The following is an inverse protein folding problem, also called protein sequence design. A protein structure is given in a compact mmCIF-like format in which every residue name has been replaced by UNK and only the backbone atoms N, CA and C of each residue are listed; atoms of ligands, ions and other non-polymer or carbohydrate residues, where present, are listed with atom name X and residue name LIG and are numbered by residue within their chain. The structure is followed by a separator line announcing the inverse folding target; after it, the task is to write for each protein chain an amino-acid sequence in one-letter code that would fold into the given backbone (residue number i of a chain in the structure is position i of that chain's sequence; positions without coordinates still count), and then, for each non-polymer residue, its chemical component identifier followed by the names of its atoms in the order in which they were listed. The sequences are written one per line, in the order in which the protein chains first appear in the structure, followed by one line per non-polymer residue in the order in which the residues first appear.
data_IF_524509380913
#
_entry.id   IF_524509380913
#
_cell.length_a   1.000
_cell.length_b   1.000
_cell.length_c   1.000
_cell.angle_alpha   90.00
_cell.angle_beta   90.00
_cell.angle_gamma   90.00
#
_symmetry.space_group_name_H-M   'P 1'
#
loop_
_entity.id
_entity.type
_entity.pdbx_description
1 polymer ?
#
# COMPACT_ATOMS: atom_id res chain seq x y z
N UNK A 1 -47.80 -47.53 -31.56
CA UNK A 1 -47.32 -46.62 -31.65
C UNK A 1 -46.30 -45.61 -30.73
N UNK A 2 -45.17 -44.39 -31.71
CA UNK A 2 -43.91 -44.71 -32.18
C UNK A 2 -43.07 -43.86 -31.08
N UNK A 3 -42.06 -44.36 -30.57
CA UNK A 3 -41.12 -43.34 -29.84
C UNK A 3 -40.56 -42.17 -30.83
N UNK A 4 -40.44 -41.38 -30.82
CA UNK A 4 -39.24 -39.82 -31.19
C UNK A 4 -38.92 -39.19 -30.50
N UNK A 5 -37.65 -39.06 -30.37
CA UNK A 5 -36.47 -37.78 -29.88
C UNK A 5 -36.24 -37.23 -30.89
N UNK A 6 -36.48 -35.72 -31.01
CA UNK A 6 -34.74 -35.02 -31.11
C UNK A 6 -34.74 -33.98 -30.95
N UNK A 7 -33.94 -33.12 -30.71
CA UNK A 7 -32.76 -32.66 -31.08
C UNK A 7 -31.80 -31.64 -30.84
N UNK A 8 -30.92 -30.90 -31.06
CA UNK A 8 -29.86 -29.81 -31.15
C UNK A 8 -30.26 -29.11 -32.40
N UNK A 9 -30.24 -27.78 -32.72
CA UNK A 9 -29.30 -27.08 -33.69
C UNK A 9 -30.16 -25.79 -34.27
N UNK A 10 -29.62 -24.71 -33.87
CA UNK A 10 -29.31 -23.90 -35.17
C UNK A 10 -28.60 -22.60 -34.45
N UNK A 11 -27.33 -22.77 -35.82
CA UNK A 11 -25.58 -21.93 -35.66
C UNK A 11 -26.26 -21.18 -37.22
N UNK A 12 -25.80 -20.09 -36.88
CA UNK A 12 -25.88 -19.06 -38.29
C UNK A 12 -26.37 -18.85 -39.24
N UNK A 13 -27.13 -17.68 -39.62
CA UNK A 13 -27.31 -17.29 -41.25
C UNK A 13 -27.86 -15.35 -40.80
N UNK A 14 -26.81 -14.75 -41.09
CA UNK A 14 -26.98 -13.88 -42.27
C UNK A 14 -25.74 -12.70 -41.70
N UNK A 15 -25.05 -12.84 -43.17
CA UNK A 15 -24.11 -11.94 -43.53
C UNK A 15 -24.50 -11.27 -44.81
N UNK A 16 -23.86 -9.75 -44.80
CA UNK A 16 -23.88 -9.20 -46.23
C UNK A 16 -25.54 -8.68 -46.97
N UNK A 17 -25.77 -7.28 -46.89
CA UNK A 17 -25.85 -6.49 -48.30
C UNK A 17 -26.13 -5.33 -47.77
N UNK A 18 -25.07 -4.45 -48.00
CA UNK A 18 -26.15 -2.93 -49.11
C UNK A 18 -24.51 -1.74 -48.82
N UNK A 19 -23.51 -1.93 -49.57
CA UNK A 19 -23.19 -0.94 -50.39
C UNK A 19 -23.82 0.29 -50.56
N UNK A 20 -23.52 1.50 -51.66
CA UNK A 20 -22.19 2.14 -51.59
C UNK A 20 -22.55 4.06 -51.49
N UNK A 21 -21.55 4.34 -51.59
CA UNK A 21 -21.12 6.24 -51.74
C UNK A 21 -20.60 6.67 -51.08
N UNK A 22 -19.49 7.75 -51.25
CA UNK A 22 -18.49 8.01 -52.14
C UNK A 22 -18.03 9.22 -52.05
N UNK A 23 -17.12 9.61 -52.61
CA UNK A 23 -15.69 10.80 -52.60
C UNK A 23 -15.27 11.51 -51.37
N UNK A 24 -13.46 11.67 -51.91
CA UNK A 24 -12.70 11.90 -52.80
C UNK A 24 -11.32 11.79 -52.33
N UNK A 25 -9.95 10.93 -53.13
CA UNK A 25 -9.57 11.17 -54.21
C UNK A 25 -8.10 12.37 -53.38
N UNK A 26 -7.14 11.82 -53.24
CA UNK A 26 -5.66 11.89 -53.78
C UNK A 26 -4.94 13.19 -54.27
N UNK A 27 -3.71 13.09 -53.50
CA UNK A 27 -2.90 13.78 -54.15
C UNK A 27 -1.35 14.10 -52.83
N UNK A 28 -0.34 13.12 -53.43
CA UNK A 28 0.79 13.04 -54.01
C UNK A 28 1.60 14.32 -54.04
N UNK A 29 3.62 14.21 -53.80
CA UNK A 29 4.25 14.63 -53.98
C UNK A 29 4.81 15.44 -53.09
N UNK A 30 5.86 15.34 -52.71
CA UNK A 30 7.07 17.11 -52.37
C UNK A 30 8.76 16.22 -51.51
N UNK A 31 9.22 15.68 -52.06
CA UNK A 31 10.75 15.06 -51.32
C UNK A 31 11.62 16.32 -51.18
N UNK A 32 12.27 16.41 -50.37
CA UNK A 32 13.62 17.20 -50.30
C UNK A 32 14.93 16.56 -49.15
N UNK A 33 16.09 16.69 -50.08
CA UNK A 33 17.44 15.76 -49.64
C UNK A 33 18.01 15.80 -48.64
N UNK A 34 19.07 15.05 -47.91
CA UNK A 34 19.62 15.31 -46.45
C UNK A 34 20.83 15.73 -47.08
N UNK A 35 21.38 16.84 -45.95
CA UNK A 35 22.70 17.64 -45.85
C UNK A 35 23.27 17.32 -44.73
N UNK A 36 24.82 16.80 -44.63
CA UNK A 36 25.65 17.04 -44.13
C UNK A 36 26.09 16.44 -42.53
N UNK A 37 27.03 15.60 -42.74
CA UNK A 37 28.26 15.06 -41.86
C UNK A 37 28.80 16.38 -41.52
N UNK A 38 29.46 16.35 -39.92
CA UNK A 38 30.63 16.33 -39.61
C UNK A 38 30.47 16.91 -37.95
N UNK A 39 31.05 15.86 -37.22
CA UNK A 39 31.87 15.84 -36.33
C UNK A 39 32.55 17.33 -35.57
N UNK A 40 32.75 17.19 -34.29
CA UNK A 40 33.56 17.75 -33.53
C UNK A 40 33.11 17.58 -31.90
N UNK A 41 34.00 16.71 -31.37
CA UNK A 41 34.20 16.35 -30.13
C UNK A 41 34.46 17.87 -28.87
N UNK A 42 33.64 17.70 -28.17
CA UNK A 42 34.29 18.21 -26.91
C UNK A 42 33.56 17.29 -25.29
N UNK A 43 35.05 16.80 -24.62
CA UNK A 43 34.83 15.93 -23.22
C UNK A 43 34.87 17.38 -22.72
N UNK A 44 33.55 16.77 -21.87
CA UNK A 44 33.51 18.22 -20.50
C UNK A 44 33.34 17.62 -19.32
N UNK A 45 33.93 17.05 -17.86
CA UNK A 45 34.39 16.42 -17.00
C UNK A 45 33.28 17.66 -16.57
N UNK A 46 32.06 16.69 -15.82
CA UNK A 46 31.35 17.36 -15.51
C UNK A 46 31.03 16.39 -13.20
N UNK A 47 31.83 16.98 -12.25
CA UNK A 47 32.11 16.40 -11.09
C UNK A 47 30.64 16.62 -10.45
N UNK A 48 30.08 15.47 -9.85
CA UNK A 48 28.86 14.70 -9.11
C UNK A 48 28.74 15.75 -8.06
N UNK A 49 27.84 16.58 -8.24
CA UNK A 49 27.40 17.76 -6.77
C UNK A 49 26.55 16.55 -5.89
N UNK A 50 27.73 16.74 -4.32
CA UNK A 50 27.48 16.59 -3.48
C UNK A 50 25.49 17.39 -3.17
N UNK A 51 24.56 16.00 -2.93
CA UNK A 51 23.13 16.00 -2.16
C UNK A 51 23.77 16.10 -0.96
N UNK A 52 23.74 17.43 -0.32
CA UNK A 52 23.83 17.60 1.17
C UNK A 52 22.18 17.93 1.52
N UNK A 53 21.34 17.82 2.82
CA UNK A 53 20.55 18.32 2.91
C UNK A 53 19.38 17.12 3.93
N UNK A 54 19.46 16.07 4.68
CA UNK A 54 18.60 15.43 4.75
C UNK A 54 19.26 15.25 6.48
N UNK A 55 18.17 16.13 7.01
CA UNK A 55 18.26 16.52 8.88
C UNK A 55 18.58 14.47 9.53
N UNK A 56 19.53 14.57 9.92
CA UNK A 56 19.77 13.41 11.26
C UNK A 56 18.64 12.95 11.87
N UNK A 57 18.45 11.62 11.10
CA UNK A 57 17.75 10.51 12.21
C UNK A 57 18.73 10.42 12.61
N UNK A 58 18.37 9.60 14.23
CA UNK A 58 19.32 9.05 15.41
C UNK A 58 20.71 8.70 15.00
N UNK A 59 21.65 8.70 15.56
CA UNK A 59 23.29 8.20 15.10
C UNK A 59 22.92 6.84 15.15
N UNK A 60 23.71 5.91 14.07
CA UNK A 60 23.98 4.32 14.69
C UNK A 60 24.91 4.25 14.77
N UNK A 61 24.55 3.68 16.36
CA UNK A 61 25.48 3.46 17.19
C UNK A 61 26.05 2.01 16.61
N UNK A 62 27.06 2.41 16.23
CA UNK A 62 28.50 1.59 15.58
C UNK A 62 28.89 0.65 16.81
N UNK A 63 28.17 -0.45 16.72
CA UNK A 63 29.29 -2.00 17.85
C UNK A 63 30.23 -1.87 17.25
N UNK A 64 31.37 -1.77 18.04
CA UNK A 64 32.83 -2.43 17.36
C UNK A 64 32.97 -3.52 17.55
N UNK A 65 34.09 -4.13 16.02
CA UNK A 65 34.57 -5.30 16.38
C UNK A 65 33.99 -6.44 15.51
N UNK A 66 34.43 -6.47 14.05
CA UNK A 66 35.05 -7.40 13.51
C UNK A 66 34.98 -6.51 12.35
N UNK A 67 36.50 -6.70 11.55
CA UNK A 67 37.15 -6.58 10.60
C UNK A 67 36.37 -7.62 9.04
N UNK A 68 35.57 -7.28 8.96
CA UNK A 68 35.13 -7.56 7.29
C UNK A 68 34.21 -6.92 6.47
N UNK A 69 35.09 -6.11 5.87
CA UNK A 69 35.15 -4.87 5.00
C UNK A 69 33.62 -4.51 3.58
N UNK A 70 32.39 -5.10 4.51
CA UNK A 70 31.11 -4.65 3.79
C UNK A 70 30.52 -3.84 4.81
N UNK A 71 29.08 -2.66 3.77
CA UNK A 71 28.35 -2.32 4.64
C UNK A 71 27.13 -2.89 5.28
N UNK A 72 26.67 -2.79 6.07
CA UNK A 72 25.59 -2.93 6.49
C UNK A 72 24.15 -3.34 5.34
N UNK A 73 24.52 -2.97 4.51
CA UNK A 73 24.01 -3.63 3.05
C UNK A 73 23.99 -4.19 2.63
N UNK A 74 25.26 -4.41 2.50
CA UNK A 74 26.29 -5.44 1.52
C UNK A 74 26.00 -6.80 2.22
N UNK A 75 26.54 -6.68 3.37
CA UNK A 75 25.62 -7.92 4.50
C UNK A 75 24.42 -8.47 4.18
N UNK A 76 23.06 -7.57 4.27
CA UNK A 76 21.59 -7.73 3.63
C UNK A 76 21.78 -8.26 2.66
N UNK A 77 21.79 -8.03 1.68
CA UNK A 77 22.26 -8.24 -0.05
C UNK A 77 22.33 -9.71 -0.08
N UNK A 78 23.89 -9.98 0.86
CA UNK A 78 24.25 -11.10 0.85
C UNK A 78 23.50 -12.76 1.69
N UNK A 79 22.78 -12.19 2.57
CA UNK A 79 21.92 -13.14 3.73
C UNK A 79 20.79 -13.16 2.39
N UNK A 80 20.05 -12.22 2.26
CA UNK A 80 19.03 -12.30 1.23
C UNK A 80 19.64 -13.43 -0.40
N UNK A 81 20.17 -12.97 -1.15
CA UNK A 81 20.88 -13.62 -1.87
C UNK A 81 21.12 -15.33 -1.70
N UNK A 82 21.45 -15.69 -0.73
CA UNK A 82 21.93 -17.13 -0.36
C UNK A 82 20.56 -17.53 -0.16
N UNK A 83 19.80 -17.29 0.42
CA UNK A 83 18.65 -17.52 1.16
C UNK A 83 16.98 -17.77 0.33
N UNK A 84 17.01 -16.96 -0.68
CA UNK A 84 16.03 -16.63 -1.48
C UNK A 84 15.49 -18.22 -2.47
N UNK A 85 16.49 -18.67 -2.67
CA UNK A 85 15.92 -20.06 -3.60
C UNK A 85 15.21 -20.73 -2.44
N UNK A 86 16.06 -21.27 -1.12
CA UNK A 86 15.16 -22.32 0.16
C UNK A 86 13.91 -21.26 0.35
N UNK A 87 14.00 -20.31 0.53
CA UNK A 87 13.10 -19.55 1.12
C UNK A 87 11.52 -19.72 0.32
N UNK A 88 12.10 -19.32 -1.35
CA UNK A 88 11.00 -20.25 -2.15
C UNK A 88 10.45 -21.72 -2.20
N UNK A 89 11.28 -22.46 -2.13
CA UNK A 89 11.35 -24.09 -1.83
C UNK A 89 10.33 -24.36 -0.47
N UNK A 90 10.68 -23.73 0.96
CA UNK A 90 9.63 -23.81 1.72
C UNK A 90 8.62 -23.22 1.68
N UNK A 91 8.33 -21.77 1.08
CA UNK A 91 6.59 -22.02 0.42
C UNK A 91 5.91 -22.89 -0.46
N UNK A 92 7.03 -23.31 -1.17
CA UNK A 92 6.34 -24.62 -2.17
C UNK A 92 5.74 -25.81 -1.00
N UNK A 93 6.41 -26.11 -0.24
CA UNK A 93 6.48 -27.41 0.85
C UNK A 93 5.38 -27.14 1.62
N UNK A 94 5.02 -25.84 2.33
CA UNK A 94 4.10 -25.03 3.05
C UNK A 94 2.31 -25.71 2.73
N UNK A 95 2.40 -25.83 1.18
CA UNK A 95 1.22 -26.28 0.51
C UNK A 95 0.54 -27.66 1.10
N UNK A 96 2.06 -28.51 1.73
CA UNK A 96 1.55 -29.61 1.78
C UNK A 96 0.59 -30.20 3.04
N UNK A 97 0.50 -28.91 3.77
CA UNK A 97 -0.26 -28.26 5.21
C UNK A 97 -1.74 -27.72 4.92
N UNK A 98 -1.86 -27.05 3.83
CA UNK A 98 -3.67 -26.77 3.48
C UNK A 98 -4.53 -27.53 3.82
N UNK A 99 -5.77 -27.18 4.44
CA UNK A 99 -6.71 -27.95 5.07
C UNK A 99 -6.32 -28.46 6.61
N UNK A 100 -5.11 -27.51 6.85
CA UNK A 100 -4.28 -28.19 8.29
C UNK A 100 -4.22 -27.21 8.89
N UNK A 101 -5.05 -25.94 9.08
CA UNK A 101 -4.70 -24.82 9.17
C UNK A 101 -3.33 -24.71 11.01
N UNK A 102 -3.34 -25.56 11.99
CA UNK A 102 -2.98 -25.63 12.81
C UNK A 102 -1.18 -26.58 12.47
N UNK A 103 -1.29 -27.49 11.33
CA UNK A 103 -0.08 -27.54 11.10
C UNK A 103 0.57 -26.93 10.45
N UNK A 104 -0.31 -25.86 9.76
CA UNK A 104 0.74 -24.85 8.13
C UNK A 104 0.89 -23.64 9.48
N UNK A 105 0.64 -23.55 10.34
CA UNK A 105 0.95 -22.46 11.77
C UNK A 105 2.40 -22.98 11.86
N UNK A 106 2.33 -23.96 11.97
CA UNK A 106 3.62 -24.77 13.14
C UNK A 106 4.92 -24.88 11.88
N UNK A 107 4.55 -25.41 10.79
CA UNK A 107 5.58 -25.44 9.16
C UNK A 107 5.99 -24.06 8.99
N UNK A 108 4.89 -23.23 9.27
CA UNK A 108 5.25 -22.11 8.80
C UNK A 108 6.10 -21.28 9.44
N UNK A 109 6.10 -21.14 11.29
CA UNK A 109 6.74 -21.16 12.07
C UNK A 109 8.41 -21.63 11.76
N UNK A 110 8.70 -22.77 11.50
CA UNK A 110 9.84 -24.03 11.60
C UNK A 110 10.55 -22.71 10.45
N UNK A 111 9.74 -22.41 9.12
CA UNK A 111 10.39 -21.88 7.84
C UNK A 111 10.40 -20.24 8.44
N UNK A 112 10.06 -19.66 9.01
CA UNK A 112 10.53 -18.57 9.53
C UNK A 112 11.43 -18.61 10.21
N UNK A 113 11.36 -19.60 11.21
CA UNK A 113 12.71 -19.42 12.10
C UNK A 113 14.33 -19.56 11.29
N UNK A 114 13.83 -20.70 10.74
CA UNK A 114 15.47 -21.03 9.42
C UNK A 114 15.79 -20.03 8.65
N UNK A 115 14.63 -18.94 8.01
CA UNK A 115 14.58 -18.08 7.79
C UNK A 115 15.26 -16.23 8.00
N UNK A 116 15.19 -17.04 9.74
CA UNK A 116 15.70 -16.06 10.92
C UNK A 116 16.92 -15.17 10.20
N UNK A 117 17.22 -13.82 10.61
CA UNK A 117 17.78 -12.76 10.52
C UNK A 117 18.07 -11.89 11.92
N UNK A 118 19.13 -12.62 13.16
CA UNK A 118 18.52 -11.64 14.52
C UNK A 118 19.19 -10.28 14.48
N UNK A 119 20.25 -10.01 13.64
CA UNK A 119 20.34 -9.08 13.27
C UNK A 119 19.73 -7.68 12.75
N UNK A 120 18.64 -8.45 12.03
CA UNK A 120 17.56 -7.54 10.77
C UNK A 120 16.42 -7.64 12.03
N UNK A 121 16.28 -8.37 13.24
CA UNK A 121 15.08 -8.62 14.11
C UNK A 121 15.82 -7.41 15.01
N UNK A 122 16.81 -7.12 15.70
CA UNK A 122 17.15 -6.09 16.83
C UNK A 122 17.25 -4.64 15.92
N UNK A 123 17.45 -4.32 14.61
CA UNK A 123 17.08 -3.59 13.97
C UNK A 123 15.43 -3.56 13.46
N UNK A 124 14.78 -4.08 13.40
CA UNK A 124 13.31 -3.79 13.41
C UNK A 124 12.83 -3.21 14.68
N UNK A 125 13.36 -3.66 15.92
CA UNK A 125 12.45 -3.22 17.34
C UNK A 125 13.68 -1.66 17.26
N UNK A 126 14.58 -1.19 16.80
CA UNK A 126 15.05 -0.32 16.82
C UNK A 126 13.81 0.82 15.78
N UNK A 127 13.66 0.46 14.53
CA UNK A 127 13.17 1.32 13.32
C UNK A 127 11.72 1.23 14.39
N UNK A 128 10.75 0.27 14.61
CA UNK A 128 9.76 -0.10 15.23
C UNK A 128 9.40 -0.36 16.80
N UNK A 129 9.55 0.93 17.58
CA UNK A 129 9.58 0.57 18.53
C UNK A 129 8.14 -0.22 19.45
N UNK A 130 7.69 -1.34 20.18
CA UNK A 130 6.85 -2.16 20.48
C UNK A 130 5.88 -2.47 18.90
N UNK A 131 6.85 -3.24 17.91
CA UNK A 131 6.44 -3.66 17.23
C UNK A 131 5.76 -5.40 17.27
N UNK A 132 5.63 -5.53 19.00
CA UNK A 132 5.56 -6.91 19.29
C UNK A 132 6.55 -8.06 18.45
N UNK A 133 6.19 -9.75 18.38
CA UNK A 133 6.74 -10.75 18.67
C UNK A 133 7.43 -10.80 16.98
N UNK A 134 8.58 -10.97 16.45
CA UNK A 134 8.97 -10.96 15.17
C UNK A 134 10.23 -12.01 15.31
N UNK A 135 9.76 -12.82 14.38
CA UNK A 135 11.21 -13.86 13.83
C UNK A 135 12.56 -13.52 13.26
N UNK A 136 12.14 -12.23 12.45
CA UNK A 136 13.80 -11.13 11.96
C UNK A 136 13.18 -11.76 10.52
N UNK A 137 12.46 -12.39 9.81
CA UNK A 137 12.53 -12.60 8.55
C UNK A 137 12.51 -11.24 7.60
N UNK A 138 14.18 -11.08 6.86
CA UNK A 138 13.90 -9.92 5.71
C UNK A 138 12.71 -10.20 4.79
N UNK A 139 11.77 -8.76 4.41
CA UNK A 139 10.59 -8.96 3.72
C UNK A 139 11.08 -9.39 2.38
N UNK A 140 12.10 -9.23 1.33
CA UNK A 140 12.78 -10.00 0.37
C UNK A 140 12.51 -11.31 0.83
N UNK A 141 13.05 -12.46 1.78
CA UNK A 141 12.80 -13.67 2.00
C UNK A 141 11.44 -13.79 2.04
N UNK A 142 10.57 -13.16 2.94
CA UNK A 142 9.13 -13.63 3.18
C UNK A 142 8.26 -13.13 1.91
N UNK A 143 8.56 -12.84 1.14
CA UNK A 143 7.97 -12.36 -0.46
C UNK A 143 8.01 -13.43 -1.02
N UNK A 144 9.68 -14.32 -0.93
CA UNK A 144 10.06 -15.34 -1.81
C UNK A 144 8.98 -16.71 -1.19
N UNK A 145 9.29 -16.71 0.08
CA UNK A 145 8.20 -17.46 0.73
C UNK A 145 6.69 -17.59 0.80
N UNK A 146 6.42 -16.62 0.36
CA UNK A 146 5.13 -16.50 0.39
C UNK A 146 4.53 -16.61 -1.15
N UNK A 147 5.58 -16.16 -2.34
CA UNK A 147 4.96 -16.51 -3.74
C UNK A 147 5.69 -18.22 -4.15
N UNK A 148 6.39 -19.15 -3.65
CA UNK A 148 6.40 -20.47 -3.49
C UNK A 148 5.06 -21.27 -2.98
N UNK A 149 4.56 -20.63 -1.38
CA UNK A 149 3.27 -21.43 -1.24
C UNK A 149 2.58 -20.50 -2.64
N UNK A 150 1.70 -19.36 -2.69
CA UNK A 150 0.76 -18.67 -3.74
C UNK A 150 1.10 -19.72 -4.78
N UNK A 151 1.84 -20.16 -5.36
CA UNK A 151 1.84 -20.88 -6.40
C UNK A 151 1.57 -22.54 -6.53
N UNK A 152 2.24 -23.07 -5.16
CA UNK A 152 1.83 -24.40 -4.80
C UNK A 152 0.00 -24.84 -5.10
N UNK A 153 -0.42 -23.18 -4.22
CA UNK A 153 -1.98 -23.61 -3.85
C UNK A 153 -2.79 -22.97 -4.83
N UNK A 154 -2.19 -22.39 -5.82
CA UNK A 154 -3.26 -21.57 -6.72
C UNK A 154 -4.37 -21.93 -7.65
N UNK A 155 -4.77 -23.81 -7.17
CA UNK A 155 -5.66 -24.71 -7.34
C UNK A 155 -6.73 -24.78 -5.76
N UNK A 156 -5.86 -25.03 -4.86
CA UNK A 156 -6.46 -25.33 -3.56
C UNK A 156 -7.76 -24.49 -3.60
N UNK A 157 -8.82 -24.50 -3.03
CA UNK A 157 -10.22 -23.87 -2.68
C UNK A 157 -10.30 -22.81 -1.83
N UNK A 158 -10.51 -21.52 -2.50
CA UNK A 158 -10.53 -20.71 -1.57
C UNK A 158 -11.10 -20.60 -0.13
N UNK A 159 -12.14 -21.38 -0.07
CA UNK A 159 -12.52 -21.87 1.72
C UNK A 159 -11.70 -22.30 2.54
N UNK A 160 -10.64 -23.22 2.17
CA UNK A 160 -9.33 -23.77 2.75
C UNK A 160 -8.37 -22.70 3.25
N UNK A 161 -7.79 -22.17 2.51
CA UNK A 161 -6.95 -21.29 2.49
C UNK A 161 -7.29 -19.82 3.31
N UNK A 162 -8.93 -19.82 3.45
CA UNK A 162 -9.65 -18.82 4.52
C UNK A 162 -9.38 -19.42 5.64
N UNK A 163 -9.64 -20.70 5.97
CA UNK A 163 -9.12 -21.36 7.33
C UNK A 163 -8.00 -21.12 7.55
N UNK A 164 -6.88 -21.74 6.49
CA UNK A 164 -5.43 -20.86 6.68
C UNK A 164 -5.28 -19.84 7.36
N UNK A 165 -6.03 -18.90 6.50
CA UNK A 165 -5.30 -17.56 6.93
C UNK A 165 -5.61 -17.09 8.33
N UNK A 166 -6.89 -17.14 8.76
CA UNK A 166 -7.45 -17.21 10.09
C UNK A 166 -6.99 -17.52 11.10
N UNK A 167 -6.31 -18.75 10.39
CA UNK A 167 -5.53 -19.62 11.63
C UNK A 167 -4.14 -18.85 11.67
N UNK A 168 -3.60 -18.40 11.31
CA UNK A 168 -2.52 -17.59 10.74
C UNK A 168 -2.51 -15.77 11.45
N UNK A 169 -3.31 -15.47 10.82
CA UNK A 169 -3.94 -14.01 11.73
C UNK A 169 -4.10 -14.11 13.38
N UNK A 170 -4.12 -15.65 13.91
CA UNK A 170 -4.23 -15.71 15.10
C UNK A 170 -2.61 -15.46 15.70
N UNK A 171 -2.03 -16.08 15.30
CA UNK A 171 -0.33 -16.44 15.88
C UNK A 171 0.10 -14.99 16.31
N UNK A 172 1.39 -15.12 17.41
CA UNK A 172 1.87 -14.20 18.43
C UNK A 172 2.50 -13.35 17.37
N UNK A 173 3.69 -13.78 16.57
CA UNK A 173 4.40 -13.11 15.62
C UNK A 173 3.75 -12.93 14.15
N UNK A 174 4.30 -11.41 14.06
CA UNK A 174 3.66 -10.78 12.93
C UNK A 174 3.58 -10.96 11.58
N UNK A 175 4.91 -12.01 11.70
CA UNK A 175 5.45 -12.27 10.25
C UNK A 175 4.43 -13.93 9.15
N UNK A 176 3.60 -13.99 10.78
CA UNK A 176 2.50 -15.17 10.38
C UNK A 176 1.49 -14.32 9.83
N UNK A 177 1.78 -12.98 10.26
CA UNK A 177 0.14 -12.31 10.21
C UNK A 177 0.74 -11.47 8.39
N UNK A 178 1.83 -11.54 8.33
CA UNK A 178 2.25 -10.66 6.85
C UNK A 178 1.94 -11.73 6.01
N UNK A 179 2.08 -13.17 6.23
CA UNK A 179 2.04 -14.06 5.41
C UNK A 179 0.54 -14.24 4.78
N UNK A 180 -0.42 -14.41 5.89
CA UNK A 180 -1.95 -14.47 5.78
C UNK A 180 -2.20 -13.21 4.91
N UNK A 181 -2.23 -12.23 4.83
CA UNK A 181 -2.54 -10.76 4.11
C UNK A 181 -2.17 -11.45 2.46
N UNK A 182 -0.70 -12.46 2.25
CA UNK A 182 -0.83 -12.86 0.78
C UNK A 182 -1.88 -13.63 0.68
N UNK A 183 -2.17 -14.88 1.51
CA UNK A 183 -3.27 -15.92 0.88
C UNK A 183 -4.62 -14.68 0.89
N UNK A 184 -5.25 -14.02 1.74
CA UNK A 184 -5.93 -12.60 1.58
C UNK A 184 -6.42 -12.18 0.35
N UNK A 185 -5.24 -11.83 -0.19
CA UNK A 185 -4.61 -11.11 -1.79
C UNK A 185 -5.21 -12.29 -2.59
N UNK A 186 -4.77 -13.45 -2.45
CA UNK A 186 -4.99 -14.80 -3.98
C UNK A 186 -6.97 -14.56 -3.35
N UNK A 187 -7.43 -15.18 -2.54
CA UNK A 187 -8.76 -15.45 -2.00
C UNK A 187 -9.84 -14.09 -2.42
N UNK A 188 -8.94 -12.94 -2.18
CA UNK A 188 -9.91 -11.83 -2.66
C UNK A 188 -10.76 -11.59 -3.59
N UNK A 189 -10.30 -12.04 -4.93
CA UNK A 189 -11.21 -12.37 -6.04
C UNK A 189 -12.18 -13.24 -6.71
N UNK A 190 -12.06 -14.14 -5.53
CA UNK A 190 -13.74 -15.52 -5.29
C UNK A 190 -14.45 -15.46 -4.33
N UNK A 191 -13.38 -14.85 -3.09
CA UNK A 191 -14.61 -15.14 -1.76
C UNK A 191 -14.15 -13.62 -0.69
N UNK A 192 -15.04 -12.49 -1.71
CA UNK A 192 -14.51 -11.23 -1.68
C UNK A 192 -14.77 -11.10 0.02
N UNK A 193 -16.70 -11.12 0.35
CA UNK A 193 -17.17 -10.72 1.64
C UNK A 193 -16.43 -11.65 2.62
N UNK A 194 -16.37 -12.68 2.94
CA UNK A 194 -15.02 -13.69 3.33
C UNK A 194 -13.48 -12.99 3.78
N UNK A 195 -13.18 -12.89 2.51
CA UNK A 195 -11.63 -12.34 3.11
C UNK A 195 -11.76 -10.76 3.15
N UNK A 196 -13.17 -10.22 3.24
CA UNK A 196 -12.65 -8.61 3.40
C UNK A 196 -13.19 -8.43 5.15
N UNK A 197 -13.95 -9.56 6.01
CA UNK A 197 -14.19 -9.63 7.13
C UNK A 197 -13.04 -9.75 8.32
N UNK A 198 -12.18 -10.40 7.16
CA UNK A 198 -10.27 -11.01 7.63
C UNK A 198 -9.72 -10.03 7.74
N UNK A 199 -10.28 -9.11 6.68
CA UNK A 199 -9.20 -7.73 6.46
C UNK A 199 -9.37 -6.63 7.63
N UNK A 200 -11.05 -6.37 7.71
CA UNK A 200 -11.58 -5.61 8.80
C UNK A 200 -11.18 -6.12 9.98
N UNK A 201 -11.04 -7.24 10.80
CA UNK A 201 -10.53 -7.97 11.69
C UNK A 201 -8.98 -7.36 12.11
N UNK A 202 -7.88 -7.85 11.05
CA UNK A 202 -6.73 -7.76 11.04
C UNK A 202 -6.50 -5.79 10.76
N UNK A 203 -7.03 -5.15 10.69
CA UNK A 203 -7.17 -3.73 10.33
C UNK A 203 -7.92 -3.35 12.07
N UNK A 204 -8.15 -3.83 12.99
CA UNK A 204 -8.59 -3.22 13.93
C UNK A 204 -7.66 -4.19 14.96
N UNK A 205 -6.95 -4.94 14.51
CA UNK A 205 -6.04 -5.83 15.51
C UNK A 205 -4.43 -5.10 15.40
N UNK A 206 -4.20 -4.42 14.44
CA UNK A 206 -3.23 -3.88 13.68
C UNK A 206 -2.87 -3.24 15.08
N UNK A 207 -1.22 -3.79 15.58
CA UNK A 207 -0.38 -2.46 16.88
C UNK A 207 0.52 -1.61 16.31
N UNK A 208 0.91 -1.84 15.16
CA UNK A 208 2.33 -0.94 14.49
C UNK A 208 1.99 -0.77 13.25
N UNK A 209 2.63 0.09 12.35
CA UNK A 209 2.87 0.74 11.11
C UNK A 209 3.08 -0.14 10.27
N UNK A 210 4.10 -1.16 10.41
CA UNK A 210 4.39 -2.06 9.66
C UNK A 210 3.37 -3.12 9.30
N UNK A 211 2.45 -3.38 10.00
CA UNK A 211 1.43 -4.50 9.83
C UNK A 211 0.26 -3.75 8.82
N UNK A 212 0.20 -2.68 9.81
CA UNK A 212 -0.70 -1.40 8.65
C UNK A 212 -0.78 -1.49 7.33
N UNK A 213 0.73 -1.27 6.48
CA UNK A 213 0.71 -0.65 5.97
C UNK A 213 1.21 -2.03 4.47
N UNK A 214 1.39 -3.33 5.03
CA UNK A 214 1.65 -4.43 4.83
C UNK A 214 -0.05 -4.73 4.13
N UNK A 215 -0.80 -4.46 5.27
CA UNK A 215 -2.38 -4.58 5.11
C UNK A 215 -3.07 -3.92 3.91
N UNK A 216 -2.40 -2.35 3.99
CA UNK A 216 -2.60 -1.50 3.07
C UNK A 216 -2.66 -2.05 1.59
N UNK A 217 -1.89 -2.72 1.12
CA UNK A 217 -2.11 -3.56 -0.36
C UNK A 217 -3.36 -4.10 -0.77
N UNK A 218 -3.64 -4.83 0.16
CA UNK A 218 -4.56 -6.10 -0.15
C UNK A 218 -5.66 -5.40 0.19
N UNK A 219 -6.20 -4.55 1.52
CA UNK A 219 -7.19 -3.48 1.18
C UNK A 219 -7.41 -2.74 -0.31
N UNK A 220 -6.48 -1.97 -0.59
CA UNK A 220 -6.44 -1.19 -1.80
C UNK A 220 -6.82 -1.87 -2.83
N UNK A 221 -6.29 -3.61 -3.06
CA UNK A 221 -6.70 -4.13 -4.38
C UNK A 221 -8.47 -4.29 -3.61
N UNK A 222 -9.06 -4.29 -2.92
CA UNK A 222 -10.34 -4.86 -3.09
C UNK A 222 -11.58 -3.94 -3.29
N UNK A 223 -10.60 -2.87 -2.72
CA UNK A 223 -11.03 -1.32 -2.86
C UNK A 223 -11.43 -1.04 -4.49
N UNK A 224 -10.71 -1.34 -5.62
CA UNK A 224 -9.88 -1.31 -6.87
C UNK A 224 -10.68 -2.31 -7.53
N UNK A 225 -11.23 -3.21 -7.04
CA UNK A 225 -11.76 -4.57 -7.04
C UNK A 225 -13.76 -4.54 -6.79
N UNK A 226 -13.73 -3.58 -5.74
CA UNK A 226 -15.87 -3.41 -5.12
C UNK A 226 -15.63 -2.15 -4.59
N UNK A 227 -16.20 -1.50 -5.85
CA UNK A 227 -15.32 0.41 -5.28
C UNK A 227 -16.76 0.84 -4.63
N UNK A 228 -17.43 -0.04 -4.20
CA UNK A 228 -18.39 0.43 -2.79
C UNK A 228 -18.01 0.49 -1.72
N UNK A 229 -16.39 -0.59 -1.53
CA UNK A 229 -15.84 -0.50 -0.52
C UNK A 229 -15.20 0.64 -0.05
N UNK A 230 -14.58 1.77 -0.73
CA UNK A 230 -14.77 2.96 -0.36
C UNK A 230 -15.06 3.79 0.84
N UNK A 231 -16.48 2.87 0.75
CA UNK A 231 -17.42 3.60 2.28
C UNK A 231 -17.15 2.83 3.70
N UNK A 232 -15.81 1.71 3.38
CA UNK A 232 -15.52 1.49 4.28
C UNK A 232 -14.18 2.10 5.10
N UNK A 233 -13.66 2.77 4.20
CA UNK A 233 -12.01 3.57 4.14
C UNK A 233 -12.87 5.21 4.94
N UNK A 234 -14.39 5.39 4.56
CA UNK A 234 -15.32 6.42 4.97
C UNK A 234 -15.04 6.30 6.17
N UNK A 235 -15.99 4.65 6.43
CA UNK A 235 -16.31 4.80 8.33
C UNK A 235 -14.75 4.63 8.71
N UNK A 236 -13.50 4.15 8.26
CA UNK A 236 -12.31 4.03 9.50
C UNK A 236 -12.43 5.36 9.76
N UNK A 237 -11.83 6.40 8.56
CA UNK A 237 -11.72 7.99 9.31
C UNK A 237 -12.09 8.75 10.87
N UNK A 238 -13.17 8.07 10.82
CA UNK A 238 -13.95 8.38 12.36
C UNK A 238 -13.87 6.84 13.24
N UNK A 239 -12.61 6.39 13.07
CA UNK A 239 -11.76 4.92 13.94
C UNK A 239 -11.57 5.59 15.41
N UNK A 240 -11.38 5.25 16.59
CA UNK A 240 -10.90 5.49 17.51
C UNK A 240 -9.18 5.33 17.85
N UNK A 241 -9.18 4.15 16.76
CA UNK A 241 -7.61 3.17 16.50
C UNK A 241 -6.97 4.28 15.73
N UNK A 242 -5.94 4.86 16.24
CA UNK A 242 -4.73 5.82 15.38
C UNK A 242 -4.74 4.40 14.00
N UNK A 243 -4.82 3.50 14.42
CA UNK A 243 -3.76 2.23 13.31
C UNK A 243 -4.91 2.17 12.00
N UNK A 244 -6.02 1.91 11.96
CA UNK A 244 -7.16 2.08 11.37
C UNK A 244 -7.32 3.45 10.79
N UNK A 245 -7.47 4.64 11.51
CA UNK A 245 -7.24 5.71 10.82
C UNK A 245 -5.76 5.93 9.88
N UNK A 246 -4.89 5.22 10.04
CA UNK A 246 -3.54 5.20 9.52
C UNK A 246 -3.54 3.98 8.23
N UNK A 247 -4.59 3.00 8.11
CA UNK A 247 -5.31 2.19 7.42
C UNK A 247 -5.60 2.70 6.09
N UNK A 248 -6.37 4.10 6.28
CA UNK A 248 -6.72 4.81 4.80
C UNK A 248 -6.22 5.63 4.43
N UNK A 249 -4.91 6.59 5.03
CA UNK A 249 -4.15 7.04 4.62
C UNK A 249 -2.87 5.64 3.61
N UNK A 250 -2.82 4.75 4.43
CA UNK A 250 -1.57 3.68 3.94
C UNK A 250 -2.29 2.97 2.22
N UNK A 251 -4.02 2.57 2.27
CA UNK A 251 -4.68 2.13 1.48
C UNK A 251 -4.36 3.33 0.31
N UNK A 252 -4.59 4.51 0.16
CA UNK A 252 -4.89 5.33 -0.74
C UNK A 252 -3.69 6.01 -1.15
N UNK A 253 -2.43 5.80 -0.09
CA UNK A 253 -1.16 5.92 -0.95
C UNK A 253 -0.25 4.53 -1.09
N UNK A 254 -1.31 3.45 -1.21
CA UNK A 254 -0.45 2.12 -2.02
C UNK A 254 -1.50 2.03 -3.56
N UNK A 255 -3.24 2.48 -3.66
CA UNK A 255 -3.40 2.29 -4.40
C UNK A 255 -3.10 2.27 -6.12
N UNK A 256 -2.38 3.43 -6.63
CA UNK A 256 -1.59 3.64 -7.71
C UNK A 256 -0.43 2.59 -7.71
N UNK A 257 -0.24 1.82 -6.94
CA UNK A 257 0.87 0.86 -7.25
C UNK A 257 0.42 -0.85 -6.98
N UNK A 258 -1.37 -1.24 -6.54
CA UNK A 258 -1.38 -2.35 -6.49
C UNK A 258 -2.23 -2.50 -8.36
N UNK A 259 -2.56 -1.57 -8.64
CA UNK A 259 -2.50 -1.53 -10.05
C UNK A 259 -2.61 0.08 -10.71
N UNK A 260 -1.74 0.04 -11.55
CA UNK A 260 -1.12 1.27 -12.25
C UNK A 260 -2.08 1.76 -13.09
N UNK A 261 -2.84 1.48 -13.97
CA UNK A 261 -4.22 1.60 -14.67
C UNK A 261 -5.36 1.98 -13.63
N UNK A 262 -5.71 1.53 -13.02
CA UNK A 262 -7.07 1.50 -12.43
C UNK A 262 -6.86 2.22 -11.03
N UNK A 263 -5.67 1.67 -10.50
CA UNK A 263 -5.14 2.73 -9.14
C UNK A 263 -4.93 4.06 -9.86
N UNK A 264 -4.50 4.28 -11.06
CA UNK A 264 -4.52 6.16 -11.76
C UNK A 264 -5.05 7.24 -12.38
N UNK A 265 -6.62 6.32 -12.00
CA UNK A 265 -7.71 6.83 -13.01
C UNK A 265 -8.00 8.40 -11.88
N UNK A 266 -8.90 9.74 -12.41
CA UNK A 266 -9.14 10.72 -11.66
C UNK A 266 -10.10 9.85 -10.58
N UNK A 267 -10.55 9.53 -10.53
CA UNK A 267 -11.90 9.04 -9.48
C UNK A 267 -11.20 8.91 -8.04
N UNK A 268 -9.76 8.03 -8.48
CA UNK A 268 -9.33 7.48 -7.10
C UNK A 268 -8.74 9.20 -6.68
N UNK A 269 -7.68 9.99 -7.33
CA UNK A 269 -7.70 10.83 -6.64
C UNK A 269 -8.70 11.75 -6.27
N UNK A 270 -9.99 11.98 -6.58
CA UNK A 270 -11.96 12.75 -6.14
C UNK A 270 -11.38 11.94 -4.37
N UNK A 271 -11.82 10.86 -5.13
CA UNK A 271 -12.20 9.85 -3.16
C UNK A 271 -10.96 9.87 -2.40
N UNK A 272 -9.76 9.91 -2.95
CA UNK A 272 -8.98 9.72 -1.65
C UNK A 272 -8.56 10.97 -1.21
N UNK A 273 -8.33 11.88 -2.20
CA UNK A 273 -8.36 13.38 -1.52
C UNK A 273 -9.42 13.86 -0.30
N UNK A 274 -10.39 13.69 -0.86
CA UNK A 274 -11.56 13.71 -0.37
C UNK A 274 -11.56 13.07 1.75
N UNK A 275 -11.10 12.30 1.38
CA UNK A 275 -11.31 11.15 2.38
C UNK A 275 -9.62 11.73 3.32
N UNK A 276 -8.70 12.16 3.27
CA UNK A 276 -6.87 12.83 2.91
C UNK A 276 -7.97 14.26 4.38
N UNK A 277 -8.87 15.66 3.34
CA UNK A 277 -9.05 16.29 3.89
C UNK A 277 -9.72 16.07 5.05
N UNK A 278 -10.41 14.49 5.28
CA UNK A 278 -11.03 14.28 6.86
C UNK A 278 -10.11 14.31 7.43
N UNK A 279 -9.40 13.78 7.37
CA UNK A 279 -7.88 12.94 8.07
C UNK A 279 -6.97 14.19 8.59
N UNK A 280 -6.55 15.14 7.56
CA UNK A 280 -5.63 16.11 7.78
C UNK A 280 -6.04 16.77 9.09
N UNK A 281 -4.67 17.21 9.98
CA UNK A 281 -4.95 17.88 11.07
C UNK A 281 -4.90 16.63 12.17
N UNK A 282 -5.00 15.47 11.91
CA UNK A 282 -5.17 14.57 13.20
C UNK A 282 -3.73 14.98 13.68
N UNK A 283 -3.80 14.26 15.25
CA UNK A 283 -2.65 14.64 16.37
C UNK A 283 -1.57 13.11 16.16
N UNK A 284 -2.05 12.45 15.72
CA UNK A 284 -1.11 10.95 15.98
C UNK A 284 -0.38 10.85 14.72
N UNK A 285 1.21 10.75 15.36
CA UNK A 285 2.39 10.99 14.23
C UNK A 285 2.02 10.22 13.65
N UNK A 286 1.74 8.74 13.46
CA UNK A 286 1.58 7.55 12.59
C UNK A 286 0.04 7.90 11.36
N UNK A 287 -0.54 8.53 11.80
CA UNK A 287 -1.74 8.99 11.11
C UNK A 287 -1.04 10.14 9.68
N UNK A 288 -0.66 11.29 10.91
CA UNK A 288 0.29 12.71 9.67
C UNK A 288 1.05 12.07 8.87
N UNK A 289 2.32 10.81 9.62
CA UNK A 289 2.99 10.09 8.15
C UNK A 289 2.08 9.06 7.18
N UNK A 290 1.43 8.33 7.04
CA UNK A 290 0.37 7.88 6.67
C UNK A 290 -0.11 9.18 5.41
N UNK A 291 -0.89 10.26 5.61
CA UNK A 291 -1.44 10.77 5.03
C UNK A 291 -0.43 11.99 4.14
N UNK A 292 0.74 12.20 4.69
CA UNK A 292 2.08 12.39 3.82
C UNK A 292 2.37 11.80 2.92
N UNK A 293 2.37 10.60 3.35
CA UNK A 293 2.20 9.32 1.75
C UNK A 293 1.63 9.58 0.73
N UNK A 294 0.25 9.37 1.40
CA UNK A 294 -0.71 9.28 0.66
C UNK A 294 -0.86 10.45 -0.17
N UNK A 295 -0.65 11.60 0.01
CA UNK A 295 -0.36 13.03 -0.63
C UNK A 295 0.13 13.01 -1.62
N UNK A 296 1.57 12.69 -1.68
CA UNK A 296 2.66 12.38 -2.35
C UNK A 296 2.27 11.33 -3.36
N UNK A 297 1.58 10.31 -3.20
CA UNK A 297 1.08 8.88 -3.82
C UNK A 297 -0.10 9.72 -5.03
N UNK A 298 -0.66 10.17 -4.49
CA UNK A 298 -2.43 10.95 -5.22
C UNK A 298 -1.75 12.10 -6.23
N UNK A 299 -0.78 12.71 -5.94
CA UNK A 299 0.16 13.65 -7.06
C UNK A 299 0.94 13.14 -8.04
N UNK A 300 1.09 11.77 -7.80
CA UNK A 300 1.63 10.85 -9.16
C UNK A 300 0.27 10.49 -9.83
N UNK A 301 -1.10 10.72 -9.78
CA UNK A 301 -2.48 10.05 -10.30
C UNK A 301 -3.19 11.74 -10.87
N UNK A 302 -3.20 12.77 -9.77
CA UNK A 302 -3.39 14.11 -10.21
C UNK A 302 -2.96 15.19 -9.71
N UNK A 303 -1.41 15.64 -10.06
CA UNK A 303 -0.61 16.74 -9.83
C UNK A 303 -2.05 18.10 -9.39
N UNK A 304 -2.46 18.45 -10.07
CA UNK A 304 -3.20 19.42 -10.23
C UNK A 304 -3.86 19.72 -9.00
N UNK A 305 -4.84 18.53 -8.97
CA UNK A 305 -6.22 18.44 -8.10
C UNK A 305 -5.68 18.18 -6.28
N UNK A 306 -4.19 17.38 -5.97
CA UNK A 306 -3.62 17.28 -5.30
C UNK A 306 -2.78 18.75 -5.03
N UNK A 307 -2.03 19.16 -5.68
CA UNK A 307 -1.66 20.93 -5.08
C UNK A 307 -2.99 21.50 -5.00
N UNK A 308 -4.20 21.77 -5.64
CA UNK A 308 -5.72 23.01 -5.35
C UNK A 308 -5.82 22.28 -3.58
N UNK A 309 -5.82 20.91 -3.34
CA UNK A 309 -6.13 20.52 -2.20
C UNK A 309 -5.10 20.88 -0.97
N UNK A 310 -4.14 20.79 -1.22
CA UNK A 310 -2.53 21.39 -0.24
C UNK A 310 -2.86 22.68 -0.39
N UNK A 311 -3.13 23.56 -1.13
CA UNK A 311 -3.59 25.03 -1.17
C UNK A 311 -4.27 25.40 -0.03
N UNK A 312 -5.70 24.94 -0.25
CA UNK A 312 -7.15 24.54 0.36
C UNK A 312 -6.63 24.65 2.33
N UNK A 313 -5.70 23.58 2.11
CA UNK A 313 -5.33 22.81 3.18
C UNK A 313 -4.55 23.71 4.24
N UNK A 314 -3.44 24.41 3.39
CA UNK A 314 -2.49 25.33 4.14
C UNK A 314 -3.17 26.63 4.26
N UNK A 315 -4.06 27.47 3.62
CA UNK A 315 -4.85 28.60 3.77
C UNK A 315 -5.42 27.74 5.61
N UNK A 316 -6.49 26.93 5.46
CA UNK A 316 -6.90 27.02 7.00
C UNK A 316 -5.89 26.13 7.73
N UNK A 317 -4.83 26.01 7.28
CA UNK A 317 -3.89 25.96 8.90
C UNK A 317 -3.31 27.04 8.73
N UNK A 318 -3.26 27.80 8.31
CA UNK A 318 -2.59 29.58 8.61
C UNK A 318 -3.73 30.07 9.52
N UNK A 319 -4.95 30.03 8.70
CA UNK A 319 -6.31 30.73 9.74
C UNK A 319 -6.67 30.19 11.34
N UNK A 320 -6.32 28.53 11.52
CA UNK A 320 -6.26 27.92 12.50
C UNK A 320 -4.84 28.10 13.49
N UNK A 321 -3.95 28.01 12.75
CA UNK A 321 -2.38 28.45 13.30
C UNK A 321 -2.29 26.52 13.92
N UNK A 322 -2.98 25.48 12.91
CA UNK A 322 -2.94 24.44 13.17
C UNK A 322 -1.87 23.24 12.77
N UNK A 323 -0.54 23.29 13.06
CA UNK A 323 0.47 22.96 13.31
C UNK A 323 1.28 21.39 12.94
N UNK A 324 -0.80 20.94 13.06
CA UNK A 324 -0.38 19.14 12.74
C UNK A 324 -0.70 18.98 11.06
N UNK A 325 -1.71 19.87 10.62
CA UNK A 325 -1.92 20.19 9.46
C UNK A 325 -0.28 20.52 8.14
N UNK A 326 0.08 21.98 8.95
CA UNK A 326 0.96 22.32 8.34
C UNK A 326 2.09 21.16 8.33
N UNK A 327 2.09 20.23 9.39
CA UNK A 327 3.64 19.19 9.49
C UNK A 327 3.48 17.89 8.23
N UNK A 328 1.92 18.00 7.92
CA UNK A 328 1.59 17.04 6.46
C UNK A 328 2.30 17.70 5.43
N UNK A 329 1.53 18.77 5.26
CA UNK A 329 1.91 19.80 3.42
C UNK A 329 3.65 19.56 3.50
N UNK A 330 4.20 20.17 4.83
CA UNK A 330 5.49 20.01 4.41
C UNK A 330 6.59 19.49 3.74
N UNK A 331 6.14 17.79 4.18
CA UNK A 331 6.77 16.65 3.91
C UNK A 331 5.84 16.03 2.49
N UNK A 332 5.62 16.87 2.06
CA UNK A 332 4.24 16.55 0.51
C UNK A 332 5.31 17.14 -0.59
N UNK A 333 5.65 18.81 0.30
CA UNK A 333 6.10 19.74 -1.08
C UNK A 333 7.26 19.37 -2.03
N UNK A 334 8.23 18.24 -1.90
CA UNK A 334 8.92 17.61 -2.34
C UNK A 334 8.49 16.89 -3.84
N UNK A 335 7.22 16.76 -3.91
CA UNK A 335 6.46 16.25 -4.81
C UNK A 335 5.98 17.12 -5.95
N UNK A 336 5.62 18.38 -5.46
CA UNK A 336 5.18 19.53 -6.13
C UNK A 336 6.01 20.51 -7.48
N UNK A 337 5.25 21.30 -8.12
CA UNK A 337 5.98 21.95 -8.94
C UNK A 337 6.94 23.25 -7.19
N UNK A 338 7.72 23.97 -8.07
CA UNK A 338 8.98 24.15 -6.78
C UNK A 338 8.26 25.57 -6.73
N UNK A 339 7.31 26.32 -7.97
CA UNK A 339 6.91 27.63 -7.66
C UNK A 339 5.89 27.59 -6.42
N UNK A 340 4.59 26.41 -6.48
CA UNK A 340 3.71 26.28 -5.87
C UNK A 340 4.59 25.81 -4.52
N UNK A 341 5.59 25.14 -4.45
CA UNK A 341 5.90 24.60 -3.15
C UNK A 341 6.69 25.56 -2.34
N UNK A 342 6.71 26.42 -3.09
CA UNK A 342 7.36 27.73 -2.38
C UNK A 342 6.42 28.77 -1.85
N UNK A 343 5.48 28.77 -2.25
CA UNK A 343 4.16 29.99 -1.93
C UNK A 343 3.49 29.08 -0.75
N UNK A 344 3.54 27.74 -0.65
CA UNK A 344 2.74 27.21 0.31
C UNK A 344 3.76 27.30 1.05
N UNK A 345 4.92 27.26 1.36
CA UNK A 345 6.16 27.36 2.29
C UNK A 345 5.90 28.47 3.26
N UNK A 346 5.77 30.10 2.02
CA UNK A 346 5.72 30.66 2.74
C UNK A 346 4.43 31.25 3.10
N UNK A 347 2.62 30.60 3.05
CA UNK A 347 1.98 30.36 3.95
C UNK A 347 1.73 29.94 5.14
N UNK A 348 2.76 28.44 5.39
CA UNK A 348 3.38 27.81 6.56
C UNK A 348 4.34 28.48 7.35
N UNK A 349 4.53 29.84 7.01
CA UNK A 349 5.91 29.92 8.07
C UNK A 349 5.14 30.35 9.48
N UNK A 350 6.08 29.77 10.29
CA UNK A 350 5.98 30.03 11.44
C UNK A 350 4.76 29.14 11.96
N UNK A 351 4.28 28.15 11.42
CA UNK A 351 3.70 27.39 12.14
C UNK A 351 4.25 26.36 12.45
N UNK A 352 3.93 25.43 13.79
CA UNK A 352 4.96 24.47 14.42
C UNK A 352 3.72 23.64 15.08
N UNK A 353 4.49 22.24 14.36
CA UNK A 353 3.74 21.31 15.59
C UNK A 353 3.77 21.14 16.80
N UNK A 354 3.01 20.75 17.90
CA UNK A 354 3.13 20.63 19.04
C UNK A 354 2.50 19.64 19.47
N UNK A 355 3.15 18.68 20.40
CA UNK A 355 3.05 17.24 20.70
C UNK A 355 1.65 16.95 21.67
N UNK A 356 1.24 18.10 22.31
CA UNK A 356 -0.18 17.59 23.17
C UNK A 356 -1.39 18.46 22.98
N UNK A 357 -1.47 19.58 21.57
CA UNK A 357 -1.85 19.61 21.23
C UNK A 357 -3.39 18.98 20.34
N UNK A 358 -4.28 18.78 20.65
CA UNK A 358 -5.54 18.16 20.47
C UNK A 358 -5.69 18.15 18.88
N UNK A 359 -6.09 17.01 18.30
CA UNK A 359 -6.88 16.82 17.06
C UNK A 359 -7.41 18.15 15.94
N UNK A 360 -7.79 18.46 15.46
CA UNK A 360 -7.79 19.74 14.38
C UNK A 360 -8.37 19.10 13.51
N UNK A 361 -8.41 17.68 13.11
CA UNK A 361 -9.34 16.95 11.86
C UNK A 361 -10.30 17.06 12.62
N UNK A 362 -11.31 17.22 11.09
CA UNK A 362 -12.83 17.20 10.70
C UNK A 362 -13.68 15.63 11.34
N UNK A 363 -12.47 14.68 10.59
CA UNK A 363 -12.96 13.61 11.58
C UNK A 363 -13.05 12.99 13.10
N UNK A 364 -11.77 14.28 13.91
CA UNK A 364 -11.52 13.79 15.14
C UNK A 364 -12.91 14.81 15.68
N UNK A 365 -13.25 15.89 15.17
CA UNK A 365 -14.41 16.39 15.44
C UNK A 365 -15.48 16.24 15.33
N UNK A 366 -15.77 15.28 14.78
CA UNK A 366 -16.96 14.44 14.38
C UNK A 366 -17.13 12.94 15.22
N UNK A 367 -15.90 12.58 15.29
CA UNK A 367 -15.86 10.98 16.21
C UNK A 367 -16.10 12.22 17.72
N UNK A 368 -15.23 12.57 18.28
CA UNK A 368 -16.00 13.57 19.28
C UNK A 368 -17.31 13.38 20.29
N UNK A 369 -18.03 14.15 18.65
CA UNK A 369 -19.75 14.83 19.02
C UNK A 369 -20.10 13.24 18.79
N UNK A 370 -19.92 12.45 17.94
CA UNK A 370 -20.39 11.09 18.41
C UNK A 370 -20.20 9.94 20.21
N UNK A 371 -19.16 10.62 20.28
CA UNK A 371 -18.37 10.06 21.74
C UNK A 371 -19.60 10.67 22.73
N UNK A 372 -19.87 11.86 22.78
CA UNK A 372 -20.75 12.57 23.59
C UNK A 372 -22.01 12.06 23.88
N UNK A 373 -22.22 11.35 22.64
CA UNK A 373 -23.84 11.16 22.60
C UNK A 373 -23.94 9.39 22.84
N UNK A 374 -22.47 9.15 23.30
CA UNK A 374 -22.71 7.49 24.06
C UNK A 374 -22.91 6.66 22.81
N UNK A 375 -22.61 6.92 21.50
CA UNK A 375 -22.43 6.44 20.19
C UNK A 375 -20.50 6.74 20.04
N UNK A 376 -20.47 5.19 19.04
CA UNK A 376 -18.82 4.90 19.02
C UNK A 376 -18.30 3.71 19.88
N UNK A 377 -18.92 2.99 20.87
CA UNK A 377 -18.29 1.40 21.53
C UNK A 377 -18.05 0.95 20.20
N UNK A 378 -16.81 -0.08 20.59
CA UNK A 378 -16.62 -1.08 19.78
C UNK A 378 -17.71 -2.17 20.04
N UNK A 379 -18.54 -2.79 18.86
CA UNK A 379 -19.22 -3.90 19.40
C UNK A 379 -18.50 -4.96 18.93
N UNK A 380 -18.24 -6.23 19.84
CA UNK A 380 -17.71 -7.37 19.73
C UNK A 380 -18.25 -7.73 18.00
N UNK A 381 -17.00 -8.71 17.22
CA UNK A 381 -17.58 -9.19 16.36
C UNK A 381 -18.75 -10.49 16.71
N UNK A 382 -19.08 -10.80 15.49
CA UNK A 382 -20.05 -11.92 15.68
C UNK A 382 -18.80 -12.96 14.96
N UNK A 383 -19.29 -14.45 15.71
CA UNK A 383 -18.66 -15.69 15.57
C UNK A 383 -18.62 -15.38 13.89
N UNK A 384 -17.21 -16.13 12.91
CA UNK A 384 -17.33 -16.64 11.96
C UNK A 384 -18.10 -18.27 12.00
N UNK A 385 -19.25 -18.45 11.73
CA UNK A 385 -19.74 -19.25 11.72
C UNK A 385 -19.83 -20.24 10.47
#
# INVERSE_FOLDING_TARGET
MISVTPGKAVVALARAAMTRSSTAEVARKGAVTPGSTAEVARKGAGTPGRTAGLTAGPAWVTTEGTASGGSAGDRARAIVDARRARAAVLGGSLAEHVQEPVALAVALRAALEELADRAYRTGQQFVAPGIGRTHGVRSPLLRALGHGFMNATRRDSSSALLLDAHELLGQPELEARWFAFGILGQTLPRERERTWQLLRRAGREAGDWITVDTLAHTVGRGVLDEPYRWAELEQLVYSPSRWERRLVGSTIATIPFVDRRAGREPEVAARGLGLLGQLIGDAEPDVQKALSWAYRSMALVDLEATTSALEDEAERAAMTADGHRAWVIRDVLLKLDPARAARLRGVLVGLRRRRDSPSTSTAAETAARFADLGLGRALPEPPLT
#
